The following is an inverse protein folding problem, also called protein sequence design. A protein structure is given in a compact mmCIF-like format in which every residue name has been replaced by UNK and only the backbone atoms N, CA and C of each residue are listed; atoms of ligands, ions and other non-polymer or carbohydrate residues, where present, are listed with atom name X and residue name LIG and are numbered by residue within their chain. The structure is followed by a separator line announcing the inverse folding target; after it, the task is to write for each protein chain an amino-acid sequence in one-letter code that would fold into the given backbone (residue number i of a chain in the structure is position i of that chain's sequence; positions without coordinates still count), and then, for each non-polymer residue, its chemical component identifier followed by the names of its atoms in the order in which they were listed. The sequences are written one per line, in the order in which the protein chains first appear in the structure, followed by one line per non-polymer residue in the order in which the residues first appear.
data_IF_353248675537
#
_entry.id   IF_353248675537
#
_cell.length_a   1.000
_cell.length_b   1.000
_cell.length_c   1.000
_cell.angle_alpha   90.00
_cell.angle_beta   90.00
_cell.angle_gamma   90.00
#
_symmetry.space_group_name_H-M   'P 1'
#
loop_
_entity.id
_entity.type
_entity.pdbx_description
1 polymer ?
#
# COMPACT_ATOMS: atom_id res chain seq x y z
N UNK A 1 20.01 -39.17 45.98
CA UNK A 1 18.64 -38.23 45.67
C UNK A 1 18.97 -37.47 44.34
N UNK A 2 18.78 -38.13 43.48
CA UNK A 2 19.35 -36.99 42.21
C UNK A 2 18.33 -36.56 41.04
N UNK A 3 18.28 -35.07 41.27
CA UNK A 3 17.24 -34.34 40.92
C UNK A 3 17.38 -33.92 39.46
N UNK A 4 17.06 -34.57 38.41
CA UNK A 4 17.01 -34.54 37.36
C UNK A 4 16.31 -32.97 36.67
N UNK A 5 16.64 -32.00 37.08
CA UNK A 5 16.22 -30.58 35.86
C UNK A 5 16.08 -30.97 35.01
N UNK A 6 14.83 -31.36 33.41
CA UNK A 6 14.80 -31.35 32.42
C UNK A 6 14.61 -29.61 31.84
N UNK A 7 15.25 -29.64 31.09
CA UNK A 7 15.38 -28.35 30.34
C UNK A 7 14.40 -28.35 29.77
N UNK A 8 12.97 -28.06 30.06
CA UNK A 8 11.66 -27.98 29.02
C UNK A 8 11.92 -26.92 27.85
N UNK A 9 11.87 -27.17 27.46
CA UNK A 9 12.18 -26.20 25.36
C UNK A 9 10.73 -26.08 25.44
N UNK A 10 10.40 -24.57 26.16
CA UNK A 10 9.31 -23.63 25.49
C UNK A 10 9.86 -23.22 24.01
N UNK A 11 8.65 -23.87 22.93
CA UNK A 11 9.16 -23.20 21.79
C UNK A 11 8.14 -21.40 21.57
N UNK A 12 9.06 -20.36 21.93
CA UNK A 12 8.21 -19.38 21.89
C UNK A 12 7.40 -18.89 20.77
N UNK A 13 8.13 -19.44 19.76
CA UNK A 13 7.49 -18.92 18.05
C UNK A 13 7.81 -20.22 17.42
N UNK A 14 6.74 -20.59 16.48
CA UNK A 14 6.59 -21.74 15.51
C UNK A 14 7.50 -21.26 14.02
N UNK A 15 8.31 -22.24 13.88
CA UNK A 15 9.27 -22.10 12.59
C UNK A 15 8.37 -21.21 11.33
N UNK A 16 9.38 -20.57 11.12
CA UNK A 16 8.10 -19.95 10.19
C UNK A 16 8.84 -19.64 8.72
N UNK A 17 8.65 -19.76 7.95
CA UNK A 17 8.79 -19.75 6.32
C UNK A 17 8.09 -18.35 5.66
N UNK A 18 9.19 -17.63 4.80
CA UNK A 18 8.49 -16.32 4.12
C UNK A 18 9.33 -17.07 2.71
N UNK A 19 8.33 -16.10 1.66
CA UNK A 19 8.33 -16.24 0.52
C UNK A 19 7.82 -15.20 -0.24
N UNK A 20 9.04 -14.89 -0.88
CA UNK A 20 8.45 -13.67 -2.00
C UNK A 20 8.63 -13.37 -2.86
N UNK A 21 7.82 -13.43 -4.25
CA UNK A 21 7.94 -13.01 -5.92
C UNK A 21 7.64 -11.66 -6.33
N UNK A 22 8.37 -10.92 -6.97
CA UNK A 22 8.08 -9.84 -7.19
C UNK A 22 8.24 -9.86 -8.92
N UNK A 23 7.54 -9.74 -9.97
CA UNK A 23 7.91 -9.30 -11.44
C UNK A 23 7.17 -7.87 -11.96
N UNK A 24 8.16 -7.23 -12.17
CA UNK A 24 7.68 -5.79 -12.99
C UNK A 24 7.88 -5.52 -14.41
N UNK A 25 6.85 -5.05 -15.36
CA UNK A 25 7.46 -4.31 -16.65
C UNK A 25 7.29 -3.32 -17.26
N UNK A 26 8.15 -2.32 -17.56
CA UNK A 26 7.93 -1.32 -17.86
C UNK A 26 6.56 -0.85 -19.31
N UNK A 27 5.78 -0.39 -19.46
CA UNK A 27 4.41 -0.31 -20.69
C UNK A 27 4.54 1.10 -21.11
N UNK A 28 4.17 0.97 -22.21
CA UNK A 28 4.12 2.84 -22.83
C UNK A 28 5.41 3.13 -22.57
N UNK A 29 5.93 3.54 -22.24
CA UNK A 29 6.38 4.78 -21.87
C UNK A 29 7.62 4.48 -20.84
N UNK A 30 8.08 5.07 -20.42
CA UNK A 30 9.26 5.18 -19.25
C UNK A 30 9.01 5.73 -18.13
N UNK A 31 7.63 5.98 -18.35
CA UNK A 31 6.92 6.73 -16.66
C UNK A 31 5.78 5.51 -16.58
N UNK A 32 5.68 4.36 -16.79
CA UNK A 32 4.85 3.60 -17.03
C UNK A 32 5.15 2.44 -16.78
N UNK A 33 4.74 1.55 -15.70
CA UNK A 33 5.15 -0.12 -15.49
C UNK A 33 3.85 -0.66 -14.80
N UNK A 34 3.54 -1.83 -14.77
CA UNK A 34 2.77 -2.94 -14.24
C UNK A 34 3.56 -3.70 -13.08
N UNK A 35 3.04 -3.78 -11.72
CA UNK A 35 3.67 -4.98 -11.20
C UNK A 35 3.05 -6.29 -10.89
N UNK A 36 3.26 -7.37 -10.57
CA UNK A 36 2.73 -8.99 -9.93
C UNK A 36 3.45 -9.09 -8.97
N UNK A 37 2.99 -8.90 -7.30
CA UNK A 37 3.80 -9.32 -6.25
C UNK A 37 2.75 -10.79 -5.38
N UNK A 38 3.55 -11.55 -5.20
CA UNK A 38 3.15 -12.96 -4.58
C UNK A 38 4.07 -13.00 -3.12
N UNK A 39 3.32 -12.97 -2.31
CA UNK A 39 4.05 -13.58 -0.55
C UNK A 39 3.02 -14.37 0.01
N UNK A 40 4.20 -15.77 0.25
CA UNK A 40 3.66 -16.23 1.20
C UNK A 40 4.23 -16.40 2.61
N UNK A 41 3.31 -17.23 3.66
CA UNK A 41 3.69 -17.14 4.97
C UNK A 41 3.16 -18.90 5.10
N UNK A 42 4.17 -19.88 5.66
CA UNK A 42 4.36 -20.98 5.84
C UNK A 42 4.48 -20.99 7.18
N UNK A 43 3.66 -21.30 8.23
CA UNK A 43 3.80 -21.84 9.74
C UNK A 43 3.73 -23.77 10.23
N UNK A 44 4.59 -23.94 10.72
CA UNK A 44 4.29 -25.30 11.43
C UNK A 44 2.90 -25.25 12.22
N UNK A 45 1.65 -26.66 11.83
CA UNK A 45 0.68 -26.21 12.71
C UNK A 45 -0.12 -25.28 12.43
N UNK A 46 -0.07 -24.23 11.71
CA UNK A 46 -0.78 -22.86 11.50
C UNK A 46 -1.35 -23.17 9.88
N UNK A 47 -2.30 -22.47 9.29
CA UNK A 47 -2.86 -21.98 7.81
C UNK A 47 -1.79 -21.59 7.57
N UNK A 48 -1.48 -21.74 6.34
CA UNK A 48 -0.55 -20.69 5.32
C UNK A 48 -1.24 -19.33 5.63
N UNK A 49 -0.67 -18.15 5.49
CA UNK A 49 -1.12 -17.28 4.78
C UNK A 49 -0.70 -16.70 3.06
N UNK A 50 -1.18 -15.87 2.19
CA UNK A 50 -0.35 -16.02 1.32
C UNK A 50 -1.44 -14.00 0.75
N UNK A 51 -0.31 -13.50 0.10
CA UNK A 51 -1.03 -11.94 -0.42
C UNK A 51 -0.30 -12.50 -2.38
N UNK A 52 -1.39 -11.83 -3.06
CA UNK A 52 -1.17 -11.49 -4.30
C UNK A 52 -1.88 -10.12 -4.23
N UNK A 53 -0.75 -9.29 -5.00
CA UNK A 53 -0.95 -8.36 -5.28
C UNK A 53 -0.85 -7.51 -7.05
N UNK A 54 -1.34 -7.16 -7.21
CA UNK A 54 -1.39 -6.27 -8.73
C UNK A 54 -0.76 -4.72 -8.81
N UNK A 55 -0.17 -4.16 -8.85
CA UNK A 55 0.48 -2.52 -9.19
C UNK A 55 0.38 -2.06 -10.58
N UNK A 56 0.21 -0.44 -10.38
CA UNK A 56 0.67 -0.31 -11.56
C UNK A 56 1.07 1.12 -11.36
N UNK A 57 1.46 1.93 -12.22
CA UNK A 57 2.10 3.43 -12.50
C UNK A 57 1.48 3.93 -13.25
N UNK A 58 1.07 4.61 -14.30
CA UNK A 58 1.10 5.28 -15.57
C UNK A 58 1.57 6.76 -15.42
N UNK A 59 2.32 7.34 -16.36
CA UNK A 59 2.35 8.54 -16.53
C UNK A 59 1.98 8.99 -18.09
N UNK A 60 1.95 10.10 -18.25
CA UNK A 60 1.09 10.36 -19.43
C UNK A 60 1.30 11.83 -19.79
N UNK A 61 1.73 12.06 -20.87
CA UNK A 61 1.77 13.90 -21.05
C UNK A 61 3.14 14.34 -20.36
N UNK A 62 4.15 13.48 -20.15
CA UNK A 62 5.43 13.99 -19.97
C UNK A 62 5.42 13.46 -18.41
N UNK A 63 4.56 12.67 -17.71
CA UNK A 63 4.25 12.64 -16.15
C UNK A 63 3.64 13.34 -15.80
N UNK A 64 2.89 14.30 -16.60
CA UNK A 64 1.81 15.32 -15.73
C UNK A 64 0.94 14.95 -15.28
N UNK A 65 0.46 13.74 -16.01
CA UNK A 65 -1.04 13.14 -15.66
C UNK A 65 -0.46 11.93 -15.46
N UNK A 66 -0.80 11.54 -14.08
CA UNK A 66 -0.72 10.54 -13.86
C UNK A 66 -1.22 9.41 -12.98
N UNK A 67 -1.26 8.14 -13.17
CA UNK A 67 -2.18 7.22 -12.36
C UNK A 67 -1.42 6.33 -11.37
N UNK A 68 -1.60 5.99 -10.45
CA UNK A 68 -1.01 4.75 -9.52
C UNK A 68 -2.16 3.70 -8.99
N UNK A 69 -1.71 2.98 -8.36
CA UNK A 69 -3.00 2.01 -7.66
C UNK A 69 -1.94 0.51 -7.57
N UNK A 70 -3.04 -0.24 -6.90
CA UNK A 70 -2.96 -1.34 -6.30
C UNK A 70 -4.04 -2.23 -6.12
N UNK A 71 -3.95 -3.17 -6.35
CA UNK A 71 -5.22 -3.96 -6.17
C UNK A 71 -4.82 -5.45 -5.52
N UNK A 72 -4.87 -5.79 -4.41
CA UNK A 72 -4.59 -7.09 -3.43
C UNK A 72 -5.43 -8.26 -2.53
N UNK A 73 -5.27 -8.98 -2.83
CA UNK A 73 -5.98 -10.00 -2.05
C UNK A 73 -5.18 -10.62 -1.14
N UNK A 74 -5.55 -11.03 -0.17
CA UNK A 74 -4.67 -11.55 1.11
C UNK A 74 -5.92 -13.27 1.37
N UNK A 75 -5.33 -14.08 1.64
CA UNK A 75 -6.01 -15.52 1.72
C UNK A 75 -5.39 -15.75 3.54
N UNK A 76 -6.02 -15.62 4.13
CA UNK A 76 -5.75 -16.04 5.62
C UNK A 76 -6.58 -17.50 6.01
N UNK A 77 -7.22 -17.10 6.73
CA UNK A 77 -8.54 -17.89 7.22
C UNK A 77 -9.90 -17.33 6.66
N UNK A 78 -9.55 -16.55 6.25
CA UNK A 78 -10.44 -15.86 5.04
C UNK A 78 -9.85 -15.36 3.81
N UNK A 79 -10.62 -15.12 2.96
CA UNK A 79 -10.39 -14.24 1.85
C UNK A 79 -10.90 -12.64 2.06
N UNK A 80 -9.80 -12.01 1.76
CA UNK A 80 -10.28 -10.24 1.73
C UNK A 80 -9.43 -9.77 0.26
N UNK A 81 -10.02 -8.65 0.04
CA UNK A 81 -9.72 -7.62 -1.07
C UNK A 81 -9.40 -6.37 -0.56
N UNK A 82 -8.36 -5.28 -0.90
CA UNK A 82 -8.44 -4.48 -0.92
C UNK A 82 -7.56 -3.87 -2.12
N UNK A 83 -7.85 -2.35 -2.24
CA UNK A 83 -7.25 -1.66 -3.23
C UNK A 83 -7.73 0.01 -2.84
N UNK A 84 -6.10 0.51 -3.82
CA UNK A 84 -5.78 1.58 -3.86
C UNK A 84 -6.04 2.42 -4.73
N UNK A 85 -6.15 3.66 -5.13
CA UNK A 85 -6.10 4.54 -6.39
C UNK A 85 -6.21 5.76 -5.95
N UNK A 86 -5.24 6.15 -7.27
CA UNK A 86 -4.48 7.48 -7.33
C UNK A 86 -4.43 7.64 -8.77
N UNK A 87 -4.61 9.00 -8.53
CA UNK A 87 -4.79 9.67 -10.13
C UNK A 87 -4.39 11.14 -9.54
N UNK A 88 -3.94 11.54 -11.12
CA UNK A 88 -3.67 13.53 -10.51
C UNK A 88 -2.91 14.17 -11.92
N UNK A 89 -2.90 15.42 -11.42
CA UNK A 89 -2.44 16.22 -13.19
C UNK A 89 -1.58 17.26 -12.17
N UNK A 90 -0.19 17.64 -12.54
CA UNK A 90 0.63 18.79 -12.38
C UNK A 90 0.98 19.12 -13.31
N UNK A 91 1.20 20.33 -13.25
CA UNK A 91 1.75 21.29 -14.20
C UNK A 91 3.11 21.81 -13.33
N UNK A 92 4.24 21.50 -14.96
CA UNK A 92 5.72 21.46 -14.09
C UNK A 92 5.83 23.18 -13.09
N UNK A 93 5.44 24.33 -13.41
CA UNK A 93 5.90 25.03 -12.75
C UNK A 93 4.91 25.73 -11.34
N UNK A 94 3.53 25.65 -11.30
CA UNK A 94 2.50 25.97 -10.45
C UNK A 94 1.63 25.68 -10.14
N UNK A 95 1.05 24.57 -10.28
CA UNK A 95 -0.04 23.72 -9.52
C UNK A 95 0.10 22.01 -9.61
N UNK A 96 -0.99 21.86 -8.85
CA UNK A 96 -0.93 19.99 -9.31
C UNK A 96 -1.79 19.92 -7.80
N UNK A 97 -3.33 18.94 -8.70
CA UNK A 97 -4.39 18.02 -7.63
C UNK A 97 -4.18 16.86 -8.04
N UNK A 98 -4.79 16.07 -7.12
CA UNK A 98 -4.25 14.68 -6.86
C UNK A 98 -5.51 14.55 -6.24
N UNK A 99 -6.78 13.01 -7.08
CA UNK A 99 -7.64 12.15 -6.06
C UNK A 99 -7.09 10.86 -5.94
N UNK A 100 -7.58 10.55 -4.54
CA UNK A 100 -7.28 9.42 -4.44
C UNK A 100 -8.56 8.57 -3.76
N UNK A 101 -8.63 7.13 -3.59
CA UNK A 101 -9.36 6.51 -3.57
C UNK A 101 -8.87 5.04 -3.21
N UNK A 102 -9.35 4.31 -1.84
CA UNK A 102 -9.15 2.90 -1.49
C UNK A 102 -10.09 2.20 -0.32
N UNK A 103 -9.93 1.49 -0.43
CA UNK A 103 -10.66 0.56 0.46
C UNK A 103 -9.85 -0.82 0.80
N UNK A 104 -10.58 -1.28 1.77
CA UNK A 104 -9.79 -2.39 2.48
C UNK A 104 -11.16 -3.25 2.90
N UNK A 105 -11.75 -4.23 2.57
CA UNK A 105 -13.01 -5.23 2.86
C UNK A 105 -12.62 -5.50 4.63
N UNK A 106 -13.72 -6.44 5.40
CA UNK A 106 -13.69 -6.73 6.52
C UNK A 106 -12.52 -7.66 6.63
N UNK A 107 -12.53 -8.63 5.25
CA UNK A 107 -11.58 -9.71 5.43
C UNK A 107 -10.17 -9.99 5.20
N UNK A 108 -9.26 -8.56 4.72
CA UNK A 108 -8.76 -8.44 3.88
C UNK A 108 -8.04 -8.23 5.50
N UNK A 109 -6.85 -9.63 5.44
CA UNK A 109 -5.56 -8.78 6.07
C UNK A 109 -4.42 -9.62 6.08
N UNK A 110 -3.41 -8.60 6.01
CA UNK A 110 -1.99 -8.80 5.62
C UNK A 110 -1.02 -9.07 6.58
N UNK A 111 -1.59 -8.90 8.15
CA UNK A 111 -0.95 -9.05 9.41
C UNK A 111 0.49 -10.06 9.47
N UNK A 112 0.14 -11.17 8.96
CA UNK A 112 1.34 -12.29 8.63
C UNK A 112 2.51 -11.76 7.99
N UNK A 113 1.92 -10.88 6.77
CA UNK A 113 3.08 -10.33 6.08
C UNK A 113 4.03 -8.81 6.07
N UNK A 114 3.07 -7.91 7.43
CA UNK A 114 3.24 -6.93 7.66
C UNK A 114 2.25 -6.19 8.52
N UNK A 115 2.22 -4.94 8.66
CA UNK A 115 1.08 -4.02 9.60
C UNK A 115 0.30 -3.86 8.84
N UNK A 116 -1.16 -4.12 9.43
CA UNK A 116 -2.53 -3.28 8.93
C UNK A 116 -3.17 -2.81 9.44
N UNK A 117 -3.01 -1.64 9.88
CA UNK A 117 -3.63 -0.63 11.01
C UNK A 117 -4.97 -1.30 11.65
N UNK A 118 -5.76 -1.22 10.06
CA UNK A 118 -6.92 -1.33 10.21
C UNK A 118 -7.84 -1.76 8.43
N UNK A 119 -8.73 -2.61 8.60
CA UNK A 119 -9.53 -3.41 7.77
C UNK A 119 -10.76 -2.84 7.76
N UNK A 120 -11.76 -2.63 6.93
CA UNK A 120 -13.19 -2.69 6.90
C UNK A 120 -13.37 -1.02 6.98
N UNK A 121 -12.59 -0.47 5.81
CA UNK A 121 -12.50 0.58 5.81
C UNK A 121 -12.61 1.69 4.10
N UNK A 122 -13.08 2.35 3.72
CA UNK A 122 -13.10 3.09 2.70
C UNK A 122 -12.10 4.20 2.87
N UNK A 123 -11.34 5.06 2.33
CA UNK A 123 -10.80 6.51 2.26
C UNK A 123 -10.96 7.00 0.67
N UNK A 124 -11.11 8.33 0.80
CA UNK A 124 -11.18 9.23 -0.45
C UNK A 124 -10.60 10.55 0.07
N UNK A 125 -10.25 11.41 -1.39
CA UNK A 125 -9.57 12.56 -0.66
C UNK A 125 -9.11 13.14 -2.30
N UNK A 126 -8.97 14.62 -1.72
CA UNK A 126 -8.72 15.43 -2.76
C UNK A 126 -7.66 16.49 -2.58
N UNK A 127 -6.75 17.05 -2.95
CA UNK A 127 -6.07 18.03 -2.97
C UNK A 127 -5.47 18.95 -3.74
N UNK A 128 -5.50 19.76 -4.12
CA UNK A 128 -4.88 21.28 -4.80
C UNK A 128 -3.66 21.77 -3.88
N UNK A 129 -2.73 21.94 -4.56
CA UNK A 129 -1.45 22.54 -4.47
C UNK A 129 -1.06 23.49 -5.17
N UNK A 130 -0.67 24.33 -4.96
CA UNK A 130 -0.07 25.99 -5.81
C UNK A 130 1.35 25.82 -5.19
N UNK A 131 1.90 26.43 -5.97
CA UNK A 131 3.37 26.76 -5.70
C UNK A 131 4.24 27.36 -6.65
N UNK A 132 4.79 28.23 -5.84
CA UNK A 132 5.90 29.21 -6.50
C UNK A 132 7.18 29.15 -6.61
N UNK A 133 7.79 28.26 -7.31
CA UNK A 133 9.38 28.09 -7.16
C UNK A 133 10.53 29.33 -7.30
N UNK A 134 9.79 30.55 -8.39
CA UNK A 134 10.96 31.44 -8.15
C UNK A 134 10.59 32.71 -6.71
N UNK A 135 11.84 32.92 -6.78
CA UNK A 135 11.97 34.14 -5.67
C UNK A 135 11.33 35.19 -5.65
N UNK A 136 11.01 35.28 -4.61
CA UNK A 136 10.10 37.20 -4.82
C UNK A 136 10.29 37.64 -3.59
N UNK A 137 10.89 38.91 -3.26
CA UNK A 137 10.97 39.30 -2.22
C UNK A 137 12.13 38.39 -1.28
N UNK A 138 11.83 38.20 -0.10
CA UNK A 138 12.54 37.74 0.90
C UNK A 138 12.35 36.04 0.62
N UNK A 139 11.39 35.77 -0.04
CA UNK A 139 11.00 34.00 -0.15
C UNK A 139 11.73 33.73 -1.76
N UNK A 140 12.39 32.38 -1.52
CA UNK A 140 12.95 31.59 -2.00
C UNK A 140 11.78 30.19 -3.13
N UNK A 141 11.09 30.45 -2.42
CA UNK A 141 9.90 29.93 -3.07
C UNK A 141 8.58 29.65 -2.02
N UNK A 142 7.31 29.09 -2.64
CA UNK A 142 5.63 29.19 -1.51
C UNK A 142 5.46 28.17 -1.88
N UNK A 143 4.71 27.87 -1.35
CA UNK A 143 3.65 26.67 -1.54
C UNK A 143 2.33 26.69 -0.70
N UNK A 144 1.16 26.72 -1.36
CA UNK A 144 -0.13 26.53 -1.15
C UNK A 144 -0.54 25.09 -0.72
N UNK A 145 -1.01 24.45 0.06
CA UNK A 145 -1.64 22.80 -0.47
C UNK A 145 -3.27 22.92 0.30
N UNK A 146 -4.40 22.90 -0.22
CA UNK A 146 -5.36 22.59 0.40
C UNK A 146 -5.85 20.71 0.14
N UNK A 147 -6.29 19.88 1.61
CA UNK A 147 -6.18 18.88 1.44
C UNK A 147 -7.69 18.46 2.09
N UNK A 148 -8.31 17.41 1.11
CA UNK A 148 -9.83 17.39 2.38
C UNK A 148 -9.92 15.96 2.03
N UNK A 149 -10.10 15.05 3.39
CA UNK A 149 -9.84 13.73 3.05
C UNK A 149 -11.21 13.15 4.37
N UNK A 150 -12.09 12.20 3.57
CA UNK A 150 -12.83 11.71 4.28
C UNK A 150 -12.14 10.03 4.30
N UNK A 151 -12.96 9.33 5.53
CA UNK A 151 -12.74 7.84 6.05
C UNK A 151 -13.95 7.66 6.62
N UNK A 152 -14.33 6.27 5.85
CA UNK A 152 -15.79 5.66 6.46
C UNK A 152 -15.11 4.36 6.67
N UNK A 153 -15.87 3.80 8.06
CA UNK A 153 -15.63 2.59 8.43
C UNK A 153 -17.33 1.66 8.19
N UNK A 154 -17.25 0.50 7.71
CA UNK A 154 -18.50 0.08 7.23
C UNK A 154 -18.80 -0.82 8.53
N UNK A 155 -19.85 -0.18 9.32
CA UNK A 155 -20.69 -0.71 10.26
C UNK A 155 -21.14 -2.05 9.63
N UNK A 156 -21.24 -3.06 10.05
CA UNK A 156 -21.07 -4.37 9.80
C UNK A 156 -23.28 -4.45 10.44
#
# INVERSE_FOLDING_TARGET
MSIGGGKEKFIVEPQTSYSVGKIEKSIFNKFSRVGLMYTDVTRKNINAANVLGLDWKIGIINNRLFSNGQIVRSNTDQTGNGFRFNVGYKNETWWETRFWLGNYDDKFDVNDLGYLRRNNMTWTGLMFKFRRLEPTGAFLGSSLEFKIKKYEKKHD
#
